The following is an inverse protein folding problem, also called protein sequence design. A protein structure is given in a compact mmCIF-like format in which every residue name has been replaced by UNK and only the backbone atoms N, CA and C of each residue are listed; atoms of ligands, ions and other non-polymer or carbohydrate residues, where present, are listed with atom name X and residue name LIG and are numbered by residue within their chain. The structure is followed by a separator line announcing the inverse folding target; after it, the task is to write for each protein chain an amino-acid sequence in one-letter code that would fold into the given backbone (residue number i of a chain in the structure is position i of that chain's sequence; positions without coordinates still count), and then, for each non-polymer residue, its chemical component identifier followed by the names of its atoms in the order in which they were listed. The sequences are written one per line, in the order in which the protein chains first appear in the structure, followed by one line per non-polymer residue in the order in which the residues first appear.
data_IF_414741785994
#
_entry.id   IF_414741785994
#
_cell.length_a   1.000
_cell.length_b   1.000
_cell.length_c   1.000
_cell.angle_alpha   90.00
_cell.angle_beta   90.00
_cell.angle_gamma   90.00
#
_symmetry.space_group_name_H-M   'P 1'
#
loop_
_entity.id
_entity.type
_entity.pdbx_description
1 polymer ?
#
# COMPACT_ATOMS: atom_id res chain seq x y z
N UNK A 1 -56.43 13.52 7.38
CA UNK A 1 -57.91 12.96 7.48
C UNK A 1 -57.42 11.55 7.19
N UNK A 2 -58.51 10.45 7.28
CA UNK A 2 -58.34 9.46 7.04
C UNK A 2 -58.07 9.41 5.68
N UNK A 3 -57.60 8.05 5.54
CA UNK A 3 -57.08 7.74 3.88
C UNK A 3 -58.44 7.08 3.60
N UNK A 4 -58.54 6.97 1.88
CA UNK A 4 -59.49 6.45 1.80
C UNK A 4 -59.50 5.13 1.29
N UNK A 5 -59.70 4.26 1.08
CA UNK A 5 -59.31 2.72 0.58
C UNK A 5 -59.92 2.37 -0.76
N UNK A 6 -61.21 3.06 -1.08
CA UNK A 6 -61.90 2.89 -1.97
C UNK A 6 -62.02 4.07 -2.85
N UNK A 7 -62.00 3.54 -4.27
CA UNK A 7 -62.24 4.92 -5.09
C UNK A 7 -64.00 5.50 -5.20
N UNK A 8 -64.49 6.85 -4.90
CA UNK A 8 -65.56 6.81 -4.45
C UNK A 8 -66.17 7.70 -5.87
N UNK A 9 -65.42 7.42 -6.72
CA UNK A 9 -66.06 7.60 -8.28
C UNK A 9 -66.99 6.44 -8.84
N UNK A 10 -67.12 5.32 -7.77
CA UNK A 10 -67.27 3.81 -8.48
C UNK A 10 -68.42 3.47 -7.57
N UNK A 11 -69.06 5.07 -7.04
CA UNK A 11 -70.42 4.42 -6.08
C UNK A 11 -71.37 5.25 -6.62
N UNK A 12 -72.49 4.49 -6.28
CA UNK A 12 -74.05 5.35 -7.10
C UNK A 12 -74.86 5.44 -5.64
N UNK A 13 -75.60 6.95 -6.06
CA UNK A 13 -76.42 7.15 -5.03
C UNK A 13 -77.00 6.25 -5.22
N UNK A 14 -77.46 5.37 -3.63
CA UNK A 14 -79.09 5.19 -2.98
C UNK A 14 -80.19 5.84 -3.89
N UNK A 15 -80.92 4.80 -4.14
CA UNK A 15 -82.52 5.76 -4.24
C UNK A 15 -83.79 5.28 -3.11
N UNK A 16 -83.35 6.54 -2.05
CA UNK A 16 -83.89 6.74 -1.21
C UNK A 16 -85.64 6.74 -1.21
N UNK A 17 -86.07 6.55 -2.49
CA UNK A 17 -87.51 6.90 -2.33
C UNK A 17 -88.29 5.43 -2.32
N UNK A 18 -87.42 4.90 -2.61
CA UNK A 18 -87.89 2.75 -2.32
C UNK A 18 -88.43 3.06 -0.84
N UNK A 19 -89.03 1.75 -0.91
CA UNK A 19 -89.88 1.13 0.78
C UNK A 19 -88.66 1.69 1.40
N UNK A 20 -87.59 0.49 1.34
CA UNK A 20 -86.81 0.29 2.31
C UNK A 20 -85.90 1.55 3.16
N UNK A 21 -86.18 2.73 2.24
CA UNK A 21 -85.66 4.03 2.83
C UNK A 21 -86.95 4.61 3.94
N UNK A 22 -88.19 4.23 3.55
CA UNK A 22 -89.26 4.93 3.86
C UNK A 22 -89.78 5.39 5.84
N UNK A 23 -89.05 4.45 6.81
CA UNK A 23 -89.07 4.50 7.91
C UNK A 23 -87.68 6.02 8.43
N UNK A 24 -87.08 5.81 7.71
CA UNK A 24 -86.15 6.82 7.55
C UNK A 24 -86.74 8.38 7.04
N UNK A 25 -87.42 8.34 6.43
CA UNK A 25 -88.15 9.65 5.15
C UNK A 25 -88.94 10.11 6.39
N UNK A 26 -89.92 9.20 6.53
CA UNK A 26 -91.28 9.61 7.64
C UNK A 26 -90.84 10.15 9.13
N UNK A 27 -89.45 9.45 9.47
CA UNK A 27 -88.92 10.47 10.85
C UNK A 27 -88.52 11.57 10.48
N UNK A 28 -87.42 11.57 9.41
CA UNK A 28 -87.00 12.89 8.60
C UNK A 28 -88.20 14.37 8.87
N UNK A 29 -89.24 13.33 8.02
CA UNK A 29 -90.16 14.54 7.41
C UNK A 29 -90.92 14.75 8.37
N UNK A 30 -91.59 14.34 9.80
CA UNK A 30 -92.21 14.65 10.96
C UNK A 30 -91.23 15.96 11.67
N UNK A 31 -89.81 15.43 11.63
CA UNK A 31 -89.03 16.56 12.74
C UNK A 31 -88.83 17.97 11.80
N UNK A 32 -88.55 17.50 10.57
CA UNK A 32 -88.33 18.94 9.66
C UNK A 32 -89.71 19.55 9.06
N UNK A 33 -91.20 19.02 9.40
CA UNK A 33 -92.29 20.07 8.59
C UNK A 33 -91.95 19.43 7.35
N UNK A 34 -91.73 18.65 7.23
CA UNK A 34 -91.44 18.99 4.96
C UNK A 34 -91.83 17.44 4.73
N UNK A 35 -92.57 17.02 3.48
CA UNK A 35 -93.17 16.39 2.75
C UNK A 35 -92.13 14.81 2.43
N UNK A 36 -92.61 13.68 2.42
CA UNK A 36 -91.67 12.86 2.35
C UNK A 36 -91.06 12.49 1.22
N UNK A 37 -91.15 13.13 0.19
CA UNK A 37 -90.69 13.62 -1.00
C UNK A 37 -89.47 14.22 -0.59
N UNK A 38 -89.87 15.42 -0.34
CA UNK A 38 -88.62 16.48 0.08
C UNK A 38 -88.04 15.86 1.12
N UNK A 39 -88.47 15.11 1.94
CA UNK A 39 -87.09 14.43 2.99
C UNK A 39 -86.38 13.19 2.26
N UNK A 40 -86.66 12.54 0.90
CA UNK A 40 -86.23 11.81 0.46
C UNK A 40 -84.84 12.70 -0.80
N UNK A 41 -85.18 13.65 -0.83
CA UNK A 41 -84.44 14.47 -1.83
C UNK A 41 -83.31 15.34 -0.66
N UNK A 42 -83.91 15.67 0.59
CA UNK A 42 -82.63 16.37 1.49
C UNK A 42 -81.83 15.02 1.80
N UNK A 43 -82.32 13.57 1.87
CA UNK A 43 -81.34 12.55 2.33
C UNK A 43 -79.87 12.24 0.77
N UNK A 44 -80.73 12.62 -0.31
CA UNK A 44 -79.89 12.47 -1.92
C UNK A 44 -79.01 13.44 -1.67
N UNK A 45 -79.26 15.15 -1.74
CA UNK A 45 -78.51 16.06 -1.38
C UNK A 45 -77.21 15.69 -0.05
N UNK A 46 -77.76 15.53 1.23
CA UNK A 46 -76.61 15.18 1.87
C UNK A 46 -75.49 14.15 1.73
N UNK A 47 -76.70 12.94 0.80
CA UNK A 47 -75.39 12.69 -0.08
C UNK A 47 -74.35 12.74 -0.52
N UNK A 48 -74.83 13.24 -1.87
CA UNK A 48 -74.40 13.94 -2.82
C UNK A 48 -73.26 15.00 -2.15
N UNK A 49 -73.22 15.68 -1.11
CA UNK A 49 -72.33 16.79 -0.28
C UNK A 49 -71.49 15.44 -0.22
N UNK A 50 -71.73 14.52 0.70
CA UNK A 50 -70.64 13.46 1.58
C UNK A 50 -69.70 12.88 0.54
N UNK A 51 -70.61 12.59 -0.54
CA UNK A 51 -70.01 12.01 -2.17
C UNK A 51 -68.54 12.45 -2.22
N UNK A 52 -69.29 14.32 -3.04
CA UNK A 52 -68.44 15.04 -3.55
C UNK A 52 -66.98 15.41 -2.34
N UNK A 53 -67.40 15.73 -1.32
CA UNK A 53 -66.21 15.38 -0.34
C UNK A 53 -65.77 14.65 0.03
N UNK A 54 -65.98 13.16 -0.04
CA UNK A 54 -65.13 11.96 -0.75
C UNK A 54 -64.29 12.08 -1.88
N UNK A 55 -64.60 12.60 -3.16
CA UNK A 55 -64.19 12.20 -4.35
C UNK A 55 -63.17 13.94 -4.12
N UNK A 56 -63.60 14.75 -3.54
CA UNK A 56 -62.09 15.78 -3.04
C UNK A 56 -60.68 15.14 -2.54
N UNK A 57 -61.30 14.53 -1.84
CA UNK A 57 -60.15 14.05 -0.79
C UNK A 57 -59.10 13.06 -1.41
N UNK A 58 -60.19 12.29 -1.91
CA UNK A 58 -59.57 10.93 -3.14
C UNK A 58 -59.13 11.64 -4.01
N UNK A 59 -59.38 13.12 -4.96
CA UNK A 59 -58.45 13.62 -5.73
C UNK A 59 -57.07 14.24 -4.78
N UNK A 60 -56.73 14.81 -3.74
CA UNK A 60 -56.09 15.45 -2.92
C UNK A 60 -54.81 13.74 -2.97
N UNK A 61 -55.74 13.15 -2.71
CA UNK A 61 -54.64 11.47 -2.31
C UNK A 61 -53.67 11.21 -3.52
N UNK A 62 -54.53 11.11 -4.83
CA UNK A 62 -53.81 11.09 -6.13
C UNK A 62 -53.05 12.07 -6.40
N UNK A 63 -53.22 13.44 -6.10
CA UNK A 63 -52.12 13.99 -6.51
C UNK A 63 -50.91 13.91 -5.35
N UNK A 64 -51.24 14.13 -3.65
CA UNK A 64 -50.61 14.14 -3.22
C UNK A 64 -49.13 12.65 -3.77
N UNK A 65 -49.92 11.89 -3.87
CA UNK A 65 -49.16 10.50 -4.61
C UNK A 65 -48.11 10.95 -6.23
N UNK A 66 -48.81 11.62 -6.53
CA UNK A 66 -48.03 11.65 -7.95
C UNK A 66 -46.96 12.89 -7.24
N UNK A 67 -47.17 13.65 -6.74
CA UNK A 67 -46.48 14.75 -5.96
C UNK A 67 -45.04 14.26 -5.38
N UNK A 68 -45.38 12.86 -4.62
CA UNK A 68 -44.25 12.05 -3.93
C UNK A 68 -43.60 11.39 -4.92
N UNK A 69 -44.10 10.70 -6.18
CA UNK A 69 -43.49 9.56 -7.30
C UNK A 69 -42.94 10.81 -7.67
N UNK A 70 -43.18 11.81 -8.18
CA UNK A 70 -41.84 13.06 -8.94
C UNK A 70 -40.64 13.35 -8.48
N UNK A 71 -41.44 13.53 -7.03
CA UNK A 71 -39.95 14.01 -6.01
C UNK A 71 -38.89 12.86 -6.06
N UNK A 72 -39.43 11.33 -5.62
CA UNK A 72 -39.03 10.47 -5.63
C UNK A 72 -37.79 9.93 -6.70
N UNK A 73 -38.57 10.47 -7.95
CA UNK A 73 -37.62 9.99 -9.05
C UNK A 73 -36.98 11.08 -9.49
N UNK A 74 -36.98 12.68 -9.26
CA UNK A 74 -36.20 13.92 -8.98
C UNK A 74 -34.58 13.72 -8.36
N UNK A 75 -34.97 13.08 -7.78
CA UNK A 75 -33.91 12.43 -6.12
C UNK A 75 -33.08 11.35 -6.96
N UNK A 76 -33.79 10.34 -7.19
CA UNK A 76 -33.26 9.26 -7.71
C UNK A 76 -32.54 9.66 -8.95
N UNK A 77 -32.56 10.92 -9.58
CA UNK A 77 -31.69 10.58 -10.67
C UNK A 77 -30.60 11.83 -10.89
N UNK A 78 -30.96 12.76 -9.70
CA UNK A 78 -29.80 13.81 -9.23
C UNK A 78 -28.83 12.77 -8.13
N UNK A 79 -29.15 11.71 -7.31
CA UNK A 79 -28.33 10.90 -7.07
C UNK A 79 -27.41 10.13 -7.94
N UNK A 80 -28.12 9.26 -8.86
CA UNK A 80 -27.63 8.68 -9.92
C UNK A 80 -26.32 9.65 -10.64
N UNK A 81 -27.21 11.16 -11.03
CA UNK A 81 -26.23 12.10 -11.56
C UNK A 81 -24.43 12.22 -10.71
N UNK A 82 -25.32 12.25 -9.53
CA UNK A 82 -24.22 12.69 -8.06
C UNK A 82 -23.02 11.40 -8.31
N UNK A 83 -23.50 10.35 -7.93
CA UNK A 83 -22.84 9.06 -8.10
C UNK A 83 -21.94 8.87 -9.43
N UNK A 84 -22.29 9.04 -10.67
CA UNK A 84 -21.68 9.16 -12.29
C UNK A 84 -20.77 10.35 -12.20
N UNK A 85 -20.62 11.50 -11.36
CA UNK A 85 -19.95 12.88 -11.54
C UNK A 85 -18.53 12.10 -9.83
N UNK A 86 -18.90 11.84 -9.22
CA UNK A 86 -18.00 11.30 -8.19
C UNK A 86 -17.28 10.15 -9.08
N UNK A 87 -17.83 8.89 -9.53
CA UNK A 87 -16.94 8.23 -10.22
C UNK A 87 -16.14 8.57 -11.43
N UNK A 88 -16.25 9.36 -12.47
CA UNK A 88 -16.01 10.33 -13.40
C UNK A 88 -14.39 10.81 -12.29
N UNK A 89 -14.67 11.89 -11.36
CA UNK A 89 -13.67 12.68 -10.76
C UNK A 89 -12.36 11.24 -10.46
N UNK A 90 -13.36 10.31 -9.60
CA UNK A 90 -11.99 8.78 -9.17
C UNK A 90 -11.71 8.65 -10.31
N UNK A 91 -11.74 8.00 -11.59
CA UNK A 91 -11.54 7.66 -12.36
C UNK A 91 -10.29 8.29 -12.85
N UNK A 92 -10.53 10.47 -12.84
CA UNK A 92 -9.75 11.13 -13.33
C UNK A 92 -8.60 11.34 -12.42
N UNK A 93 -8.89 11.04 -11.31
CA UNK A 93 -8.03 11.02 -10.29
C UNK A 93 -6.88 9.94 -10.11
N UNK A 94 -7.50 8.87 -10.95
CA UNK A 94 -7.29 7.95 -10.86
C UNK A 94 -5.80 7.38 -12.04
N UNK A 95 -6.69 7.80 -12.65
CA UNK A 95 -5.46 8.27 -14.32
C UNK A 95 -4.70 9.16 -13.85
N UNK A 96 -5.15 10.33 -13.27
CA UNK A 96 -3.44 11.08 -12.61
C UNK A 96 -2.65 11.03 -12.12
N UNK A 97 -3.13 10.13 -11.16
CA UNK A 97 -2.33 9.05 -10.44
C UNK A 97 -0.84 8.04 -11.24
N UNK A 98 -1.83 7.56 -11.96
CA UNK A 98 -1.36 6.78 -13.18
C UNK A 98 -0.54 7.41 -14.15
N UNK A 99 -0.71 8.34 -14.65
CA UNK A 99 0.48 8.81 -14.99
C UNK A 99 1.70 10.02 -14.11
N UNK A 100 1.19 10.40 -12.49
CA UNK A 100 2.36 10.98 -12.07
C UNK A 100 3.33 9.49 -11.99
N UNK A 101 3.00 8.30 -11.92
CA UNK A 101 3.43 7.49 -11.50
C UNK A 101 4.18 6.73 -12.59
N UNK A 102 3.71 7.34 -14.37
CA UNK A 102 4.73 6.81 -15.37
C UNK A 102 6.37 7.53 -14.97
N UNK A 103 7.47 6.35 -15.09
CA UNK A 103 8.53 6.81 -15.26
C UNK A 103 8.71 7.64 -16.45
N UNK A 104 9.50 8.86 -15.90
CA UNK A 104 9.61 9.79 -16.74
C UNK A 104 10.97 9.45 -17.37
N UNK A 105 11.16 8.82 -18.79
CA UNK A 105 12.05 8.76 -19.70
C UNK A 105 13.15 9.61 -19.44
N UNK A 106 13.96 9.61 -19.15
CA UNK A 106 15.34 10.20 -19.42
C UNK A 106 15.34 10.37 -20.70
N UNK A 107 16.14 12.28 -21.19
CA UNK A 107 16.11 12.95 -22.38
C UNK A 107 17.19 11.84 -23.11
N UNK A 108 16.53 11.86 -24.20
CA UNK A 108 17.37 11.02 -24.90
C UNK A 108 19.01 11.66 -25.85
N UNK A 109 19.91 11.24 -25.20
CA UNK A 109 21.24 11.99 -25.91
C UNK A 109 21.66 11.00 -27.02
N UNK A 110 21.47 11.51 -28.21
CA UNK A 110 21.65 10.79 -29.50
C UNK A 110 23.40 10.61 -29.43
N UNK A 111 24.33 11.90 -28.74
CA UNK A 111 25.43 11.39 -28.61
C UNK A 111 26.30 11.02 -27.84
N UNK A 112 24.98 10.45 -26.65
CA UNK A 112 25.81 9.70 -25.23
C UNK A 112 26.36 8.53 -26.58
N UNK A 113 27.50 7.85 -26.11
CA UNK A 113 28.25 6.61 -26.10
C UNK A 113 27.91 5.79 -25.05
N UNK A 114 27.34 4.67 -25.52
CA UNK A 114 28.06 3.25 -23.80
C UNK A 114 28.90 3.18 -23.77
N UNK A 115 29.43 3.39 -22.20
CA UNK A 115 30.97 3.37 -21.77
C UNK A 115 31.83 2.36 -22.30
N UNK A 116 32.88 2.66 -22.79
CA UNK A 116 33.81 1.84 -23.33
C UNK A 116 34.30 0.54 -22.41
N UNK A 117 33.87 0.92 -21.02
CA UNK A 117 33.72 -0.36 -20.35
C UNK A 117 32.60 -0.47 -19.33
N UNK A 118 32.01 -1.78 -18.99
CA UNK A 118 31.02 -1.71 -18.35
C UNK A 118 30.94 -1.99 -16.67
N UNK A 119 30.94 -0.95 -16.19
CA UNK A 119 31.36 -1.02 -14.04
C UNK A 119 30.34 -2.47 -13.75
N UNK A 120 31.30 -2.98 -12.93
CA UNK A 120 30.46 -4.18 -12.29
C UNK A 120 29.51 -3.53 -11.50
N UNK A 121 28.52 -4.07 -11.62
CA UNK A 121 26.97 -3.71 -10.53
C UNK A 121 26.66 -4.82 -9.76
N UNK A 122 26.87 -4.09 -8.35
CA UNK A 122 26.51 -4.57 -7.19
C UNK A 122 25.14 -5.43 -7.19
N UNK A 123 24.41 -6.49 -6.62
CA UNK A 123 23.16 -6.91 -6.33
C UNK A 123 21.93 -6.17 -5.85
N UNK A 124 21.22 -5.69 -6.73
CA UNK A 124 19.79 -5.30 -5.93
C UNK A 124 19.58 -4.85 -4.26
N UNK A 125 19.81 -6.16 -3.90
CA UNK A 125 19.75 -6.60 -2.34
C UNK A 125 21.12 -5.92 -1.77
N UNK A 126 22.30 -5.76 -2.13
CA UNK A 126 23.75 -5.04 -1.79
C UNK A 126 22.93 -3.09 -1.69
N UNK A 127 22.85 -2.74 -2.47
CA UNK A 127 21.85 -1.42 -2.54
C UNK A 127 21.23 -1.18 -1.70
N UNK A 128 19.98 -2.05 -1.61
CA UNK A 128 19.12 -1.65 -0.62
C UNK A 128 19.88 -1.80 0.49
N UNK A 129 20.52 -2.84 1.04
CA UNK A 129 21.09 -2.82 2.03
C UNK A 129 22.07 -1.33 2.11
N UNK A 130 23.17 -1.10 1.37
CA UNK A 130 23.58 0.09 1.50
C UNK A 130 22.72 1.43 1.61
N UNK A 131 21.24 1.36 0.99
CA UNK A 131 20.93 2.16 1.38
C UNK A 131 19.98 2.92 2.70
N UNK A 132 19.44 1.48 2.99
CA UNK A 132 19.39 1.08 4.64
C UNK A 132 20.03 1.40 5.24
N UNK A 133 21.32 1.54 5.45
CA UNK A 133 22.89 2.25 6.50
C UNK A 133 22.90 0.77 7.11
N UNK A 134 22.23 -0.30 7.00
CA UNK A 134 23.10 -1.50 7.17
C UNK A 134 23.78 -2.46 7.10
N UNK A 135 24.62 -3.69 7.98
CA UNK A 135 25.60 -4.27 7.31
C UNK A 135 25.41 -5.18 6.35
N UNK A 136 26.44 -5.02 5.32
CA UNK A 136 26.26 -6.00 4.29
C UNK A 136 28.06 -6.60 3.89
N UNK A 137 28.75 -7.90 3.69
CA UNK A 137 29.46 -8.32 3.18
C UNK A 137 30.28 -7.56 2.44
N UNK A 138 31.68 -7.34 1.95
CA UNK A 138 32.52 -6.55 1.02
C UNK A 138 32.33 -7.62 -0.32
N UNK A 139 32.16 -9.40 -0.32
CA UNK A 139 31.99 -10.29 -1.35
C UNK A 139 30.85 -9.44 -2.53
N UNK A 140 29.48 -8.98 -1.77
CA UNK A 140 28.52 -8.32 -2.74
C UNK A 140 28.99 -7.47 -4.01
N UNK A 141 30.38 -6.79 -3.02
CA UNK A 141 31.19 -5.72 -4.27
C UNK A 141 32.12 -6.44 -4.94
N UNK A 142 32.74 -7.73 -4.65
CA UNK A 142 33.67 -8.01 -5.34
C UNK A 142 33.57 -8.29 -7.24
N UNK A 143 33.89 -8.52 -7.96
CA UNK A 143 33.73 -9.01 -9.40
C UNK A 143 33.01 -10.07 -9.47
N UNK A 144 33.63 -11.23 -8.50
CA UNK A 144 32.67 -12.62 -8.44
C UNK A 144 30.99 -12.37 -7.92
N UNK A 145 31.06 -11.51 -7.15
CA UNK A 145 29.59 -11.24 -6.69
C UNK A 145 28.67 -9.93 -7.14
N UNK A 146 29.12 -9.27 -7.96
CA UNK A 146 28.58 -8.25 -9.48
C UNK A 146 28.31 -9.18 -10.33
N UNK A 147 29.34 -10.61 -10.73
CA UNK A 147 28.66 -11.11 -11.38
C UNK A 147 27.78 -12.22 -11.50
N UNK A 148 27.92 -12.63 -9.76
CA UNK A 148 26.50 -13.57 -9.37
C UNK A 148 25.08 -12.89 -9.64
N UNK A 149 25.41 -11.65 -9.12
CA UNK A 149 24.14 -10.64 -9.45
C UNK A 149 23.75 -10.98 -10.35
N UNK A 150 24.19 -10.38 -11.50
CA UNK A 150 23.87 -10.28 -12.78
C UNK A 150 23.26 -11.30 -13.37
N UNK A 151 23.78 -12.69 -12.90
CA UNK A 151 23.40 -13.81 -13.63
C UNK A 151 21.95 -13.98 -13.12
N UNK A 152 22.03 -14.06 -11.69
CA UNK A 152 20.61 -13.79 -10.67
C UNK A 152 19.42 -12.92 -11.16
N UNK A 153 19.55 -11.56 -11.38
CA UNK A 153 19.24 -11.07 -12.14
C UNK A 153 18.60 -11.02 -13.54
N UNK A 154 18.64 -12.13 -14.43
CA UNK A 154 18.14 -13.00 -15.63
C UNK A 154 17.06 -13.42 -15.39
N UNK A 155 16.74 -14.24 -13.78
CA UNK A 155 15.13 -14.75 -13.76
C UNK A 155 14.60 -13.26 -13.59
N UNK A 156 13.36 -13.63 -14.02
CA UNK A 156 11.78 -12.94 -13.74
C UNK A 156 11.90 -13.00 -11.47
N UNK A 157 12.73 -12.70 -11.12
CA UNK A 157 13.32 -12.32 -9.47
C UNK A 157 12.58 -11.03 -8.86
N UNK A 158 11.31 -11.13 -8.96
CA UNK A 158 11.00 -10.29 -8.03
C UNK A 158 11.44 -10.11 -6.43
N UNK A 159 11.19 -9.02 -5.79
CA UNK A 159 11.52 -8.90 -4.23
C UNK A 159 10.74 -10.20 -3.63
N UNK A 160 10.18 -11.14 -4.34
CA UNK A 160 9.12 -11.85 -4.09
C UNK A 160 9.01 -13.35 -3.98
N UNK A 161 10.37 -13.85 -5.30
CA UNK A 161 10.84 -14.91 -5.45
C UNK A 161 11.49 -15.34 -4.38
N UNK A 162 11.10 -17.00 -3.51
CA UNK A 162 11.67 -17.46 -2.64
C UNK A 162 12.30 -18.73 -3.49
N UNK A 163 13.30 -18.93 -3.13
CA UNK A 163 13.98 -20.49 -3.52
C UNK A 163 14.06 -21.18 -1.82
N UNK A 164 13.88 -22.57 -2.83
CA UNK A 164 14.03 -23.89 -1.25
C UNK A 164 15.32 -24.15 -1.29
N UNK A 165 15.54 -23.32 0.04
CA UNK A 165 17.45 -23.74 0.75
C UNK A 165 17.55 -24.71 1.65
N UNK A 166 18.20 -25.53 1.46
CA UNK A 166 18.46 -27.01 2.48
C UNK A 166 19.90 -26.43 3.28
N UNK A 167 19.52 -26.86 4.73
CA UNK A 167 20.24 -26.38 5.76
C UNK A 167 20.15 -27.29 7.10
N UNK A 168 21.14 -27.74 7.24
CA UNK A 168 21.28 -29.38 8.26
C UNK A 168 19.62 -30.03 8.25
N UNK A 169 19.66 -30.72 7.32
CA UNK A 169 18.04 -31.62 6.76
C UNK A 169 17.13 -30.68 6.76
N UNK A 170 16.88 -29.37 7.16
CA UNK A 170 15.78 -28.86 6.88
C UNK A 170 15.45 -28.24 5.55
N UNK A 171 14.55 -28.16 4.57
CA UNK A 171 14.23 -27.40 3.52
C UNK A 171 13.34 -25.86 4.23
N UNK A 172 14.05 -25.24 3.94
CA UNK A 172 13.50 -23.72 4.33
C UNK A 172 13.51 -22.85 2.92
N UNK A 173 12.59 -22.13 2.55
CA UNK A 173 11.89 -21.26 1.87
C UNK A 173 12.71 -19.98 2.02
N UNK A 174 13.75 -19.27 1.75
CA UNK A 174 14.43 -18.22 1.72
C UNK A 174 14.17 -17.50 0.32
N UNK A 175 14.33 -15.40 0.38
CA UNK A 175 14.40 -14.86 -0.77
C UNK A 175 15.27 -15.63 -1.92
N UNK A 176 15.52 -15.42 -2.96
CA UNK A 176 16.05 -15.77 -3.98
C UNK A 176 17.39 -14.93 -3.58
N UNK A 177 17.09 -13.47 -3.33
CA UNK A 177 17.85 -12.01 -2.91
C UNK A 177 18.97 -12.60 -2.00
N UNK A 178 18.77 -13.44 -1.20
CA UNK A 178 19.69 -13.90 0.43
C UNK A 178 20.41 -15.04 -0.36
N UNK A 179 21.90 -14.54 -1.20
CA UNK A 179 22.28 -15.68 -2.06
C UNK A 179 23.13 -15.06 -0.42
N UNK A 180 23.33 -15.87 0.62
CA UNK A 180 23.99 -15.91 1.82
C UNK A 180 25.30 -16.64 1.09
N UNK A 181 26.37 -16.09 1.18
CA UNK A 181 28.01 -16.67 1.09
C UNK A 181 27.60 -17.30 2.63
N UNK A 182 27.68 -18.94 2.05
CA UNK A 182 28.11 -19.56 3.40
C UNK A 182 29.55 -19.34 4.17
N UNK A 183 30.06 -19.27 5.45
CA UNK A 183 30.86 -19.19 6.27
C UNK A 183 32.02 -18.15 5.03
N UNK A 184 32.23 -17.13 5.74
CA UNK A 184 33.50 -16.71 5.87
C UNK A 184 33.83 -17.10 4.23
N UNK A 185 33.59 -16.49 3.08
CA UNK A 185 34.44 -16.71 1.72
C UNK A 185 35.58 -15.46 2.42
N UNK A 186 36.93 -16.06 1.98
CA UNK A 186 38.22 -16.17 2.25
C UNK A 186 38.63 -14.89 1.33
N UNK A 187 37.73 -13.96 1.20
CA UNK A 187 38.34 -12.57 0.43
C UNK A 187 39.99 -12.57 0.73
N UNK A 188 40.08 -12.86 -0.57
CA UNK A 188 42.05 -12.49 -0.13
C UNK A 188 41.84 -10.53 -0.24
N UNK A 189 42.96 -10.32 0.22
CA UNK A 189 43.40 -8.98 -0.19
C UNK A 189 42.96 -7.89 -1.10
N UNK A 190 43.13 -8.48 -1.95
CA UNK A 190 43.32 -7.47 -3.38
C UNK A 190 41.52 -7.50 -3.72
N UNK A 191 40.78 -8.87 -3.24
CA UNK A 191 39.31 -8.76 -3.53
C UNK A 191 38.54 -7.52 -2.89
N UNK A 192 39.07 -7.27 -1.61
CA UNK A 192 38.88 -6.50 -0.08
C UNK A 192 39.10 -5.70 -0.86
N UNK A 193 40.50 -5.24 -1.20
CA UNK A 193 40.77 -3.45 -1.61
C UNK A 193 40.03 -3.01 -3.27
N UNK A 194 39.65 -4.05 -3.90
CA UNK A 194 38.95 -4.06 -5.12
C UNK A 194 37.45 -3.13 -4.67
N UNK A 195 36.65 -4.46 -3.79
CA UNK A 195 35.63 -4.13 -3.39
C UNK A 195 34.96 -3.18 -2.49
N UNK A 196 36.13 -2.36 -1.46
CA UNK A 196 35.85 -1.42 -0.79
C UNK A 196 35.61 0.01 -1.53
N UNK A 197 36.37 0.17 -2.94
CA UNK A 197 36.18 0.96 -3.64
C UNK A 197 34.55 1.72 -3.74
N UNK A 198 33.97 -0.16 -4.53
CA UNK A 198 32.66 -0.09 -5.42
C UNK A 198 31.75 0.16 -3.79
N UNK A 199 31.80 -0.33 -2.70
CA UNK A 199 31.08 0.05 -1.59
C UNK A 199 31.20 1.10 -1.17
N UNK A 200 32.33 2.46 -0.99
CA UNK A 200 32.17 4.02 -1.07
C UNK A 200 31.58 4.74 -2.24
N UNK A 201 31.69 3.58 -3.42
CA UNK A 201 30.97 5.16 -4.54
C UNK A 201 29.50 4.70 -4.41
N UNK A 202 29.07 3.14 -4.26
CA UNK A 202 27.65 3.35 -3.78
C UNK A 202 27.32 4.00 -2.29
N UNK A 203 27.53 3.80 -1.68
CA UNK A 203 27.54 5.27 -0.47
C UNK A 203 27.15 6.68 -0.40
N UNK A 204 27.90 6.85 -1.19
CA UNK A 204 28.29 8.35 -2.51
C UNK A 204 26.86 8.25 -2.85
N UNK A 205 26.69 7.55 -4.10
CA UNK A 205 25.28 7.09 -4.70
C UNK A 205 24.01 7.13 -4.02
N UNK A 206 24.15 6.35 -2.60
CA UNK A 206 22.77 6.55 -1.82
C UNK A 206 23.00 7.65 -1.04
N UNK A 207 23.45 8.87 -1.32
CA UNK A 207 23.69 10.03 0.03
C UNK A 207 23.97 9.73 0.96
N UNK A 208 25.13 8.95 1.48
CA UNK A 208 25.08 8.81 2.78
C UNK A 208 26.00 10.16 3.15
N UNK A 209 25.54 10.58 4.36
CA UNK A 209 26.60 11.99 5.17
C UNK A 209 28.40 11.71 4.95
N UNK A 210 28.39 13.01 4.38
CA UNK A 210 30.30 12.82 4.05
C UNK A 210 30.62 12.65 5.28
N UNK A 211 30.78 12.89 6.20
CA UNK A 211 31.30 11.69 7.49
C UNK A 211 31.56 10.50 7.64
N UNK A 212 30.18 9.71 7.56
CA UNK A 212 30.26 8.76 7.22
C UNK A 212 31.23 8.21 6.35
N UNK A 213 31.13 8.56 5.03
CA UNK A 213 31.39 7.86 3.81
C UNK A 213 33.32 8.23 4.57
N UNK A 214 33.63 9.84 5.10
CA UNK A 214 34.93 9.88 5.08
C UNK A 214 36.02 8.71 6.33
N UNK A 215 35.14 8.79 7.29
CA UNK A 215 35.20 7.98 8.10
C UNK A 215 35.27 6.66 7.86
N UNK A 216 34.59 5.73 6.66
CA UNK A 216 34.87 4.30 6.27
C UNK A 216 35.94 4.36 5.49
N UNK A 217 36.12 5.25 4.40
CA UNK A 217 36.98 5.46 3.15
C UNK A 217 38.79 5.59 4.09
N UNK A 218 38.50 6.17 5.25
CA UNK A 218 39.91 6.74 6.04
C UNK A 218 40.25 5.33 7.13
N UNK A 219 39.02 4.86 7.63
CA UNK A 219 39.53 3.18 7.94
C UNK A 219 40.27 2.11 6.89
N UNK A 220 39.61 2.41 5.91
CA UNK A 220 40.38 1.28 4.48
C UNK A 220 41.44 1.52 4.44
N UNK A 221 41.91 3.55 4.07
CA UNK A 221 43.31 4.15 4.16
C UNK A 221 44.18 3.34 5.62
N UNK A 222 43.43 3.64 6.42
CA UNK A 222 44.51 3.48 7.93
C UNK A 222 44.57 1.76 7.43
N UNK A 223 44.32 0.89 7.19
CA UNK A 223 44.19 -0.71 7.04
C UNK A 223 45.44 -1.16 5.64
N UNK A 224 44.95 -0.36 4.78
CA UNK A 224 46.19 -0.47 3.96
C UNK A 224 47.58 -0.42 4.18
N UNK A 225 47.61 0.82 5.23
CA UNK A 225 48.80 1.22 5.62
C UNK A 225 49.10 0.62 7.08
N UNK A 226 48.48 -0.26 7.47
CA UNK A 226 49.13 -0.73 8.76
C UNK A 226 49.81 -1.89 8.88
N UNK A 227 50.86 -1.86 10.07
CA UNK A 227 52.23 -2.65 10.18
C UNK A 227 51.86 -3.82 10.16
N UNK A 228 50.33 -4.40 10.72
CA UNK A 228 50.02 -5.52 10.97
C UNK A 228 50.21 -6.84 9.18
N UNK A 229 49.70 -5.69 8.47
CA UNK A 229 49.43 -6.07 6.78
C UNK A 229 51.10 -6.95 6.29
N UNK A 230 52.31 -6.44 6.84
CA UNK A 230 53.61 -7.23 6.86
C UNK A 230 53.87 -8.45 7.66
N UNK A 231 52.96 -8.56 8.29
CA UNK A 231 53.19 -9.60 9.33
C UNK A 231 52.74 -10.99 8.98
N UNK A 232 53.16 -12.41 9.63
CA UNK A 232 52.77 -13.37 8.82
C UNK A 232 51.28 -13.24 9.56
N UNK A 233 50.01 -13.64 8.86
CA UNK A 233 48.64 -13.91 8.80
C UNK A 233 48.42 -12.53 8.69
N UNK A 234 49.08 -11.41 8.79
CA UNK A 234 48.38 -9.94 8.88
C UNK A 234 47.56 -9.63 7.52
N UNK A 235 47.31 -10.44 7.04
CA UNK A 235 46.13 -9.63 5.68
C UNK A 235 45.17 -10.46 6.12
N UNK A 236 45.15 -11.81 6.54
CA UNK A 236 43.91 -12.51 7.02
C UNK A 236 43.30 -12.07 8.62
N UNK A 237 44.41 -11.30 9.15
CA UNK A 237 44.18 -10.61 10.74
C UNK A 237 43.04 -9.19 10.20
N UNK A 238 43.82 -8.80 9.36
CA UNK A 238 42.97 -7.37 9.02
C UNK A 238 41.77 -7.50 8.53
N UNK A 239 41.42 -8.64 7.60
CA UNK A 239 40.66 -8.88 6.48
C UNK A 239 39.21 -9.48 8.05
N UNK A 240 39.77 -9.93 9.07
CA UNK A 240 38.61 -10.63 9.97
C UNK A 240 38.19 -9.14 11.28
N UNK A 241 39.55 -8.70 11.23
CA UNK A 241 39.27 -7.29 12.02
C UNK A 241 38.06 -6.41 11.20
N UNK A 242 38.38 -5.82 10.24
CA UNK A 242 37.68 -5.45 9.42
C UNK A 242 36.04 -5.48 9.39
N UNK A 243 35.79 -6.60 9.09
CA UNK A 243 34.44 -7.16 9.01
C UNK A 243 33.52 -7.31 10.42
N UNK A 244 34.71 -7.74 11.75
CA UNK A 244 34.10 -7.15 12.81
C UNK A 244 33.67 -6.00 13.29
N UNK A 245 34.62 -4.91 13.05
CA UNK A 245 34.84 -3.67 13.36
C UNK A 245 33.52 -2.84 12.64
N UNK A 246 33.16 -3.27 11.80
CA UNK A 246 32.59 -2.60 10.34
C UNK A 246 30.79 -3.31 10.79
N UNK A 247 30.50 -4.50 11.15
CA UNK A 247 29.30 -4.83 11.84
C UNK A 247 28.96 -4.06 12.85
N UNK A 248 30.03 -4.21 13.38
CA UNK A 248 29.39 -3.41 15.32
C UNK A 248 29.77 -2.03 14.94
N UNK A 249 29.90 -1.03 13.62
CA UNK A 249 30.02 0.44 13.36
C UNK A 249 28.33 0.48 12.65
N UNK A 250 28.00 -0.55 12.04
CA UNK A 250 26.70 -0.49 11.62
C UNK A 250 25.36 -0.19 12.65
N UNK A 251 25.62 -1.57 13.53
CA UNK A 251 24.82 -2.13 14.54
C UNK A 251 25.19 -0.49 15.32
N UNK A 252 25.83 -0.09 15.90
CA UNK A 252 25.78 1.38 16.57
C UNK A 252 25.27 2.50 15.93
N UNK A 253 25.18 2.54 14.48
CA UNK A 253 24.21 3.29 13.35
C UNK A 253 22.99 3.13 13.67
N UNK A 254 22.43 2.29 13.80
CA UNK A 254 20.85 1.71 14.05
C UNK A 254 20.98 2.21 15.34
N UNK A 255 21.56 2.15 16.60
CA UNK A 255 21.29 2.55 17.77
C UNK A 255 21.25 4.48 18.20
N UNK A 256 21.77 4.98 17.08
CA UNK A 256 21.86 6.19 16.57
C UNK A 256 22.94 6.78 17.55
N UNK A 257 24.08 6.11 17.58
CA UNK A 257 25.80 6.43 18.11
C UNK A 257 26.44 6.60 16.93
N UNK A 258 27.49 7.87 17.09
CA UNK A 258 28.35 7.59 15.72
C UNK A 258 29.78 7.63 16.41
N UNK A 259 30.24 6.30 16.28
CA UNK A 259 32.03 5.94 16.64
C UNK A 259 32.33 6.33 15.29
N UNK A 260 34.01 6.75 15.43
CA UNK A 260 34.79 7.29 14.21
C UNK A 260 35.90 5.87 13.87
N UNK A 261 35.19 4.75 12.99
CA UNK A 261 35.64 3.74 12.54
C UNK A 261 36.86 4.01 12.04
N UNK A 262 37.43 4.87 11.95
CA UNK A 262 38.38 5.25 10.94
C UNK A 262 39.89 5.39 11.86
N UNK A 263 39.28 5.39 13.39
CA UNK A 263 40.61 5.20 14.40
C UNK A 263 40.87 3.54 15.11
N UNK A 264 41.72 3.17 14.09
CA UNK A 264 42.63 1.08 14.71
C UNK A 264 42.39 0.97 15.93
N UNK A 265 41.33 0.53 16.67
CA UNK A 265 41.39 -0.09 18.00
C UNK A 265 42.62 -1.45 18.03
N UNK A 266 43.47 -1.16 18.34
CA UNK A 266 44.81 -1.96 18.28
C UNK A 266 45.16 -2.95 19.42
N UNK A 267 44.42 -2.69 20.55
CA UNK A 267 43.86 -4.04 20.98
C UNK A 267 42.88 -4.73 20.65
N UNK A 268 41.82 -4.45 20.06
CA UNK A 268 40.83 -5.34 19.46
C UNK A 268 41.75 -5.91 18.49
N UNK A 269 42.53 -5.64 17.64
CA UNK A 269 43.28 -6.18 16.54
C UNK A 269 44.26 -6.78 17.08
N UNK A 270 45.19 -6.75 18.40
CA UNK A 270 45.99 -7.85 19.14
C UNK A 270 45.03 -8.67 19.18
N UNK A 271 43.43 -8.67 19.95
CA UNK A 271 42.36 -9.82 19.83
C UNK A 271 42.55 -10.62 19.21
N UNK A 272 41.86 -10.11 17.98
CA UNK A 272 41.24 -10.81 16.77
C UNK A 272 42.41 -11.53 15.72
N UNK A 273 43.86 -11.44 16.25
CA UNK A 273 45.48 -11.78 16.01
C UNK A 273 44.66 -13.48 16.48
N UNK A 274 45.30 -12.65 18.15
CA UNK A 274 45.43 -13.90 18.73
C UNK A 274 44.37 -15.84 18.51
N UNK A 275 43.40 -15.03 18.54
CA UNK A 275 41.72 -15.63 17.70
C UNK A 275 42.15 -16.36 16.64
N UNK A 276 42.58 -15.92 15.56
CA UNK A 276 43.09 -16.73 14.61
C UNK A 276 43.97 -17.81 14.52
N UNK A 277 45.02 -17.27 15.40
CA UNK A 277 46.08 -17.89 14.92
C UNK A 277 45.64 -19.03 15.83
N UNK A 278 44.97 -18.95 17.36
CA UNK A 278 44.75 -20.28 18.07
C UNK A 278 43.92 -20.91 17.43
N UNK A 279 42.96 -20.86 16.54
CA UNK A 279 42.49 -21.23 14.96
C UNK A 279 43.04 -22.15 14.10
N UNK A 280 44.22 -21.59 14.24
CA UNK A 280 44.68 -22.32 13.09
C UNK A 280 45.66 -23.12 13.67
N UNK A 281 46.07 -23.28 14.36
CA UNK A 281 46.97 -24.12 15.75
C UNK A 281 45.71 -25.42 15.87
N UNK A 282 44.78 -24.74 15.94
CA UNK A 282 43.44 -26.20 16.36
C UNK A 282 43.33 -27.17 15.22
N UNK A 283 42.87 -26.34 14.18
CA UNK A 283 42.91 -26.70 12.73
C UNK A 283 43.75 -27.56 12.64
N UNK A 284 45.54 -27.07 13.07
CA UNK A 284 46.41 -28.30 12.76
C UNK A 284 46.68 -29.55 13.18
N UNK A 285 45.60 -29.91 13.90
CA UNK A 285 45.72 -30.97 14.67
C UNK A 285 44.59 -32.27 14.30
N UNK A 286 43.74 -31.42 13.39
CA UNK A 286 42.47 -32.27 13.04
C UNK A 286 43.07 -32.94 11.59
#
# INVERSE_FOLDING_TARGET
MPALTLDPNLEICPDFTLDSHRNLRSQLAQGLSISEDEAAQKMADSWNLDHQARKDIWANQLLEEQQTREEADRHAREEQERLRLEKEKEDEAEKKEAEKKKPKLPVFDAAARAPSILSPRPSPFAKKKVFAYEYIELWYFTYAGCMDAAKSNRGVASDDTFGITRSDDVLALAPVSVSKPSELVNLTWSEMSAAKTLLVKEMEAAKWPKEYVMALAQFFYNLDNHGMRHEPHGEKTLLLFQARVRREWHDQIKLGTFINIANINEDLLRTVRHELLDRMQLDSYL
#
